data_IF_787578440034
#
_entry.id   IF_787578440034
#
_cell.length_a   1.000
_cell.length_b   1.000
_cell.length_c   1.000
_cell.angle_alpha   90.00
_cell.angle_beta   90.00
_cell.angle_gamma   90.00
#
_symmetry.space_group_name_H-M   'P 1'
#
loop_
_entity.id
_entity.type
_entity.pdbx_description
1 polymer ?
#
# COMPACT_ATOMS: atom_id res chain seq x y z
N UNK A 1 -13.87 46.77 -22.58
CA UNK A 1 -12.57 46.00 -23.23
C UNK A 1 -12.25 47.00 -24.18
N UNK A 2 -11.02 46.61 -24.09
CA UNK A 2 -10.08 47.46 -25.47
C UNK A 2 -10.55 46.46 -26.65
N UNK A 3 -11.02 46.81 -27.74
CA UNK A 3 -11.60 45.94 -28.84
C UNK A 3 -10.65 46.27 -30.24
N UNK A 4 -9.92 47.07 -30.10
CA UNK A 4 -8.69 47.37 -30.77
C UNK A 4 -8.10 46.81 -31.57
N UNK A 5 -8.52 45.81 -32.71
CA UNK A 5 -8.13 45.03 -33.11
C UNK A 5 -8.38 43.75 -33.55
N UNK A 6 -9.49 43.65 -32.97
CA UNK A 6 -10.30 42.67 -32.95
C UNK A 6 -11.83 42.87 -34.47
N UNK A 7 -11.59 41.41 -35.01
CA UNK A 7 -12.70 41.14 -35.93
C UNK A 7 -14.30 41.07 -35.57
N UNK A 8 -14.99 41.80 -36.07
CA UNK A 8 -16.53 41.27 -35.99
C UNK A 8 -17.33 40.10 -35.38
N UNK A 9 -16.83 39.18 -36.08
CA UNK A 9 -17.06 38.05 -35.17
C UNK A 9 -16.26 37.54 -34.08
N UNK A 10 -15.78 38.01 -34.26
CA UNK A 10 -14.36 37.88 -32.27
C UNK A 10 -15.09 38.98 -30.89
N UNK A 11 -15.76 40.01 -31.91
CA UNK A 11 -16.49 40.87 -31.17
C UNK A 11 -18.15 40.67 -30.49
N UNK A 12 -18.97 39.99 -31.66
CA UNK A 12 -19.84 38.99 -31.69
C UNK A 12 -19.73 38.21 -30.62
N UNK A 13 -18.29 37.45 -30.46
CA UNK A 13 -18.38 35.89 -29.61
C UNK A 13 -17.88 36.39 -28.60
N UNK A 14 -17.05 37.79 -27.85
CA UNK A 14 -17.33 37.92 -26.62
C UNK A 14 -18.23 38.47 -26.10
N UNK A 15 -19.16 39.14 -26.89
CA UNK A 15 -20.64 39.60 -26.07
C UNK A 15 -21.19 38.85 -26.07
N UNK A 16 -21.52 37.49 -26.83
CA UNK A 16 -22.18 36.09 -26.77
C UNK A 16 -21.47 35.53 -25.12
N UNK A 17 -20.41 34.98 -24.88
CA UNK A 17 -19.53 35.12 -23.60
C UNK A 17 -19.99 35.66 -22.52
N UNK A 18 -19.57 36.95 -22.83
CA UNK A 18 -19.81 38.22 -21.28
C UNK A 18 -21.42 38.02 -20.77
N UNK A 19 -22.83 37.83 -22.08
CA UNK A 19 -23.84 37.22 -21.33
C UNK A 19 -24.17 36.00 -20.47
N UNK A 20 -23.11 34.72 -21.53
CA UNK A 20 -23.36 33.38 -21.33
C UNK A 20 -22.69 33.32 -19.81
N UNK A 21 -21.52 34.31 -19.51
CA UNK A 21 -20.73 33.68 -18.24
C UNK A 21 -21.31 34.99 -17.00
N UNK A 22 -22.34 36.01 -17.15
CA UNK A 22 -22.30 37.01 -16.92
C UNK A 22 -22.38 36.88 -14.96
N UNK A 23 -23.17 35.76 -15.08
CA UNK A 23 -23.08 35.74 -13.46
C UNK A 23 -21.72 34.59 -12.68
N UNK A 24 -21.19 34.57 -13.60
CA UNK A 24 -19.34 33.44 -13.15
C UNK A 24 -19.29 33.82 -11.33
N UNK A 25 -19.00 32.85 -11.06
CA UNK A 25 -18.37 33.58 -9.72
C UNK A 25 -18.97 34.40 -8.74
N UNK A 26 -20.49 34.17 -9.26
CA UNK A 26 -21.17 34.71 -8.29
C UNK A 26 -22.22 33.76 -7.38
N UNK A 27 -23.05 34.13 -6.48
CA UNK A 27 -23.89 33.37 -5.64
C UNK A 27 -24.90 32.92 -6.53
N UNK A 28 -25.15 33.20 -7.69
CA UNK A 28 -26.14 33.13 -8.58
C UNK A 28 -25.12 32.04 -9.78
N UNK A 29 -24.23 31.34 -9.38
CA UNK A 29 -23.33 30.11 -10.22
C UNK A 29 -23.76 29.16 -9.21
N UNK A 30 -24.75 28.18 -9.72
CA UNK A 30 -24.89 27.39 -8.88
C UNK A 30 -23.38 26.09 -8.84
N UNK A 31 -23.08 26.37 -9.95
CA UNK A 31 -21.51 25.50 -9.78
C UNK A 31 -20.24 26.36 -8.97
N UNK A 32 -20.54 27.51 -8.44
CA UNK A 32 -19.29 28.26 -7.81
C UNK A 32 -20.09 27.80 -6.47
N UNK A 33 -21.41 28.30 -6.02
CA UNK A 33 -22.06 27.88 -5.05
C UNK A 33 -21.92 26.77 -4.33
N UNK A 34 -21.88 25.57 -5.34
CA UNK A 34 -21.51 23.97 -5.14
C UNK A 34 -20.16 23.98 -4.37
N UNK A 35 -19.34 24.23 -5.15
CA UNK A 35 -17.83 24.73 -4.69
C UNK A 35 -17.83 24.81 -3.36
N UNK A 36 -18.16 26.35 -3.15
CA UNK A 36 -17.86 26.90 -2.18
C UNK A 36 -18.98 26.12 -0.58
N UNK A 37 -19.89 25.29 -1.27
CA UNK A 37 -20.38 24.42 0.04
C UNK A 37 -19.79 23.34 0.10
N UNK A 38 -19.06 22.67 -0.72
CA UNK A 38 -18.36 21.23 -0.35
C UNK A 38 -17.06 21.79 0.23
N UNK A 39 -16.54 23.23 -0.01
CA UNK A 39 -15.40 23.40 1.01
C UNK A 39 -14.13 22.87 0.79
N UNK A 40 -13.26 22.85 1.20
CA UNK A 40 -12.30 22.15 1.68
C UNK A 40 -12.22 20.46 1.60
N UNK A 41 -11.94 19.70 1.13
CA UNK A 41 -11.90 17.98 1.04
C UNK A 41 -10.58 17.82 2.06
N UNK A 42 -10.66 16.85 2.66
CA UNK A 42 -10.00 16.40 3.63
C UNK A 42 -8.80 15.91 2.82
N UNK A 43 -7.35 15.85 2.64
CA UNK A 43 -6.05 15.22 1.95
C UNK A 43 -6.18 13.78 2.01
N UNK A 44 -5.98 12.38 1.12
CA UNK A 44 -6.49 11.23 1.54
C UNK A 44 -5.48 10.99 2.26
N UNK A 45 -5.99 10.02 3.55
CA UNK A 45 -5.55 9.27 4.13
C UNK A 45 -4.64 8.15 3.36
N UNK A 46 -3.57 7.41 3.42
CA UNK A 46 -3.29 6.57 3.36
C UNK A 46 -2.72 5.81 4.58
N UNK A 47 -2.72 4.39 4.34
CA UNK A 47 -2.94 3.75 5.46
C UNK A 47 -3.22 2.34 5.22
N UNK A 48 -1.54 0.99 5.09
CA UNK A 48 -0.78 1.69 6.18
C UNK A 48 0.36 2.29 4.78
N UNK A 49 1.14 3.48 4.89
CA UNK A 49 1.58 4.20 4.27
C UNK A 49 3.45 3.32 3.60
N UNK A 50 3.59 2.09 3.93
CA UNK A 50 4.61 1.05 4.26
C UNK A 50 3.53 -0.08 4.50
N UNK A 51 4.12 -1.22 3.66
CA UNK A 51 3.49 -2.34 3.51
C UNK A 51 3.77 -2.91 4.92
N UNK A 52 3.18 -3.85 5.68
CA UNK A 52 3.17 -4.77 6.64
C UNK A 52 3.94 -5.84 6.91
N UNK A 53 5.18 -6.02 7.46
CA UNK A 53 5.94 -6.84 6.71
C UNK A 53 6.54 -7.96 5.66
N UNK A 54 7.36 -7.16 5.13
CA UNK A 54 8.71 -7.82 4.13
C UNK A 54 8.94 -8.83 5.54
N UNK A 55 8.60 -10.17 5.81
CA UNK A 55 8.93 -10.84 6.20
C UNK A 55 10.26 -11.64 5.47
N UNK A 56 10.99 -10.85 5.96
CA UNK A 56 12.93 -11.27 5.76
C UNK A 56 13.41 -12.33 6.61
N UNK A 57 12.84 -13.17 6.30
CA UNK A 57 13.08 -14.91 6.45
C UNK A 57 14.42 -15.00 6.77
N UNK A 58 15.06 -14.25 6.97
CA UNK A 58 16.49 -14.68 7.50
C UNK A 58 16.32 -15.53 8.71
N UNK A 59 16.81 -16.89 7.89
CA UNK A 59 16.78 -17.98 9.10
C UNK A 59 18.11 -17.92 10.14
N UNK A 60 18.13 -17.35 10.76
CA UNK A 60 18.88 -17.48 11.51
C UNK A 60 20.69 -17.64 11.47
N UNK A 61 21.84 -17.46 11.46
CA UNK A 61 22.42 -18.17 11.05
C UNK A 61 23.03 -18.81 11.86
N UNK A 62 22.31 -19.33 13.45
CA UNK A 62 23.14 -19.77 13.91
C UNK A 62 22.47 -21.52 14.24
N UNK A 63 21.69 -21.68 13.46
CA UNK A 63 20.87 -22.81 12.86
C UNK A 63 22.35 -24.10 12.14
N UNK A 64 22.70 -22.80 11.29
CA UNK A 64 23.46 -23.85 10.58
C UNK A 64 24.87 -24.59 11.18
N UNK A 65 25.32 -23.85 12.81
CA UNK A 65 26.53 -23.70 13.21
C UNK A 65 25.87 -25.11 14.36
N UNK A 66 24.49 -25.21 14.49
CA UNK A 66 24.33 -26.13 15.57
C UNK A 66 23.94 -27.42 14.98
N UNK A 67 23.98 -27.61 13.88
CA UNK A 67 23.90 -28.40 12.90
C UNK A 67 25.21 -29.40 12.55
N UNK A 68 26.27 -28.73 12.73
CA UNK A 68 27.67 -29.23 12.34
C UNK A 68 28.30 -30.17 13.93
N UNK A 69 27.95 -29.34 14.87
CA UNK A 69 27.92 -30.30 16.41
C UNK A 69 27.75 -31.87 16.53
N UNK A 70 26.08 -31.88 16.40
CA UNK A 70 25.30 -32.55 16.09
C UNK A 70 26.04 -34.10 15.27
N UNK A 71 26.77 -33.72 14.13
CA UNK A 71 27.21 -34.65 13.42
C UNK A 71 28.80 -35.69 13.86
N UNK A 72 28.85 -34.83 14.25
CA UNK A 72 29.94 -35.69 15.08
C UNK A 72 29.82 -36.76 16.13
N UNK A 73 28.87 -35.99 16.99
CA UNK A 73 28.38 -37.01 18.16
C UNK A 73 27.90 -38.43 18.14
N UNK A 74 27.72 -38.99 16.86
CA UNK A 74 26.97 -39.63 16.64
C UNK A 74 27.39 -40.78 15.99
N UNK A 75 28.73 -40.75 15.85
CA UNK A 75 29.99 -42.02 15.02
C UNK A 75 30.40 -42.64 15.64
N UNK A 76 30.17 -42.25 17.26
CA UNK A 76 31.00 -43.12 18.24
C UNK A 76 30.51 -43.93 19.46
N UNK A 77 29.25 -44.32 19.15
CA UNK A 77 28.16 -45.18 20.05
C UNK A 77 27.67 -46.59 19.34
N UNK A 78 28.37 -47.05 18.23
CA UNK A 78 28.15 -48.18 17.56
C UNK A 78 28.96 -48.94 18.38
N UNK A 79 29.43 -49.16 19.60
CA UNK A 79 30.16 -50.06 19.45
C UNK A 79 30.33 -50.51 21.47
N UNK A 80 29.12 -50.43 21.95
CA UNK A 80 28.76 -50.87 22.94
C UNK A 80 27.62 -51.32 23.07
N UNK A 81 27.35 -52.60 24.03
CA UNK A 81 26.20 -53.48 24.60
C UNK A 81 25.46 -54.04 23.71
N UNK A 82 26.07 -55.32 23.62
CA UNK A 82 25.34 -56.69 23.75
C UNK A 82 24.88 -56.89 24.92
N UNK A 83 23.15 -57.15 25.02
CA UNK A 83 22.32 -57.49 26.28
C UNK A 83 20.93 -56.97 26.30
N UNK A 84 20.51 -58.58 26.18
CA UNK A 84 19.52 -59.09 27.17
C UNK A 84 18.13 -58.10 26.89
N UNK A 85 17.03 -58.44 27.05
CA UNK A 85 15.17 -59.10 28.00
C UNK A 85 14.59 -57.91 27.08
N UNK A 86 13.77 -58.55 25.94
CA UNK A 86 12.58 -59.48 26.52
C UNK A 86 11.32 -58.62 27.20
N UNK A 87 10.25 -59.25 27.36
CA UNK A 87 8.82 -59.05 27.62
C UNK A 87 8.56 -57.27 27.13
N UNK A 88 7.17 -57.33 26.73
CA UNK A 88 5.68 -57.28 26.62
C UNK A 88 5.60 -56.81 25.69
N UNK A 89 5.10 -57.44 25.04
CA UNK A 89 2.97 -58.35 24.94
C UNK A 89 2.39 -56.99 24.78
N UNK A 90 1.52 -56.59 23.99
CA UNK A 90 -0.13 -56.84 23.69
C UNK A 90 -0.55 -55.34 23.92
N UNK A 91 -1.04 -55.06 22.95
CA UNK A 91 -2.80 -54.68 23.00
C UNK A 91 -2.88 -52.99 21.81
N UNK A 92 -3.38 -53.45 20.79
CA UNK A 92 -4.64 -53.60 19.92
C UNK A 92 -4.92 -54.06 18.60
#
# INVERSE_FOLDING_TARGET
>A
MDTTGLTDDQIDFLAQCEADFANRYTDKDDDFAIVMAIGTSRPPIMEPWRPKGGNSYRPDRSEKERARDRAQGNRRRYEKDDGYGDYKRRRY
#
